data_IF_224649117352
#
_entry.id   IF_224649117352
#
_cell.length_a   1.000
_cell.length_b   1.000
_cell.length_c   1.000
_cell.angle_alpha   90.00
_cell.angle_beta   90.00
_cell.angle_gamma   90.00
#
_symmetry.space_group_name_H-M   'P 1'
#
loop_
_entity.id
_entity.type
_entity.pdbx_description
1 polymer ?
#
# COMPACT_ATOMS: atom_id res chain seq x y z
N UNK A 1 -6.87 -14.63 -9.39
CA UNK A 1 -6.99 -13.34 -7.97
C UNK A 1 -6.08 -13.47 -6.70
N UNK A 2 -5.59 -12.54 -6.03
CA UNK A 2 -5.39 -13.11 -4.24
C UNK A 2 -6.24 -11.59 -3.74
N UNK A 3 -7.21 -12.02 -2.88
CA UNK A 3 -8.23 -11.28 -2.15
C UNK A 3 -7.76 -11.08 -0.65
N UNK A 4 -7.13 -9.69 -0.59
CA UNK A 4 -6.84 -9.25 1.27
C UNK A 4 -7.98 -8.42 1.41
N UNK A 5 -7.39 -7.62 2.37
CA UNK A 5 -8.52 -6.47 3.36
C UNK A 5 -7.37 -5.12 3.31
N UNK A 6 -8.39 -4.25 3.52
CA UNK A 6 -7.71 -3.23 4.18
C UNK A 6 -8.13 -2.95 5.54
N UNK A 7 -6.77 -2.75 6.20
CA UNK A 7 -6.99 -2.42 7.83
C UNK A 7 -7.82 -1.14 8.06
N UNK A 8 -8.74 -0.96 9.06
CA UNK A 8 -9.70 -0.20 9.18
C UNK A 8 -8.91 0.94 10.03
N UNK A 9 -8.03 1.28 10.09
CA UNK A 9 -6.84 1.80 10.33
C UNK A 9 -7.52 3.49 11.56
N UNK A 10 -8.37 3.76 10.68
CA UNK A 10 -9.38 5.22 11.46
C UNK A 10 -10.35 4.50 12.28
N UNK A 11 -11.06 3.52 11.88
CA UNK A 11 -12.28 2.87 12.96
C UNK A 11 -11.65 1.75 13.81
N UNK A 12 -10.07 1.25 14.02
CA UNK A 12 -9.81 0.18 14.52
C UNK A 12 -9.56 0.00 16.85
N UNK A 13 -9.36 1.71 16.62
CA UNK A 13 -8.68 2.15 17.74
C UNK A 13 -7.47 1.98 17.77
N UNK A 14 -7.00 1.78 19.46
CA UNK A 14 -5.86 1.84 19.79
C UNK A 14 -5.41 0.63 20.50
N UNK A 15 -6.31 -0.10 20.99
CA UNK A 15 -6.44 -1.64 21.56
C UNK A 15 -5.51 -2.48 20.70
N UNK A 16 -4.44 -2.92 21.57
CA UNK A 16 -3.40 -4.18 20.54
C UNK A 16 -3.94 -4.97 20.63
N UNK A 17 -4.87 -5.88 21.39
CA UNK A 17 -5.45 -6.68 21.37
C UNK A 17 -6.28 -6.58 19.87
N UNK A 18 -7.04 -5.44 20.26
CA UNK A 18 -8.21 -5.90 19.27
C UNK A 18 -7.38 -5.69 17.60
N UNK A 19 -6.62 -4.74 17.47
CA UNK A 19 -5.19 -4.97 15.90
C UNK A 19 -4.85 -5.90 16.00
N UNK A 20 -4.61 -7.04 16.98
CA UNK A 20 -3.28 -8.46 16.77
C UNK A 20 -5.07 -9.24 16.77
N UNK A 21 -6.06 -9.60 17.40
CA UNK A 21 -7.21 -10.30 16.88
C UNK A 21 -7.82 -10.30 15.43
N UNK A 22 -7.84 -8.49 15.10
CA UNK A 22 -8.41 -8.55 13.83
C UNK A 22 -6.99 -9.04 12.82
N UNK A 23 -6.22 -9.00 12.89
CA UNK A 23 -5.46 -9.49 11.79
C UNK A 23 -5.02 -11.40 11.66
N UNK A 24 -5.63 -11.94 12.83
CA UNK A 24 -5.82 -13.32 12.81
C UNK A 24 -6.79 -13.57 12.16
N UNK A 25 -7.98 -12.76 12.46
CA UNK A 25 -9.44 -13.11 11.89
C UNK A 25 -9.41 -13.43 10.84
N UNK A 26 -8.79 -12.02 9.97
CA UNK A 26 -8.65 -11.85 8.47
C UNK A 26 -7.41 -12.97 8.09
N UNK A 27 -6.48 -13.53 8.44
CA UNK A 27 -5.58 -14.57 8.15
C UNK A 27 -6.62 -15.88 8.34
N UNK A 28 -7.13 -16.14 9.47
CA UNK A 28 -7.97 -17.25 10.06
C UNK A 28 -9.41 -17.69 8.46
N UNK A 29 -9.97 -16.67 7.76
CA UNK A 29 -10.84 -16.23 7.11
C UNK A 29 -9.81 -16.82 5.92
N UNK A 30 -8.83 -16.82 5.87
CA UNK A 30 -7.92 -16.89 4.11
C UNK A 30 -7.74 -15.85 3.47
N UNK A 31 -7.91 -14.83 3.82
CA UNK A 31 -7.17 -13.78 3.37
C UNK A 31 -5.85 -13.52 2.73
N UNK A 32 -5.32 -13.08 1.76
CA UNK A 32 -4.10 -13.13 1.84
C UNK A 32 -3.21 -12.19 2.62
N UNK A 33 -3.48 -11.02 1.99
CA UNK A 33 -2.97 -9.71 2.45
C UNK A 33 -3.59 -8.39 3.80
N UNK A 34 -3.14 -8.24 4.03
CA UNK A 34 -3.47 -6.90 4.69
C UNK A 34 -3.27 -5.82 4.67
N UNK A 35 -3.80 -4.46 3.80
CA UNK A 35 -3.38 -3.62 3.23
C UNK A 35 -3.54 -2.29 4.55
N UNK A 36 -2.31 -1.30 4.58
CA UNK A 36 -2.20 -0.34 5.36
C UNK A 36 -2.42 1.27 4.83
N UNK A 37 -2.81 1.96 5.07
CA UNK A 37 -2.47 3.00 4.78
C UNK A 37 -1.62 3.60 5.85
N UNK A 38 -0.59 5.07 5.23
CA UNK A 38 0.22 5.86 5.74
C UNK A 38 -0.04 7.35 5.91
N UNK A 39 -0.03 7.90 7.33
CA UNK A 39 0.01 9.05 7.70
C UNK A 39 1.02 9.48 8.17
N UNK A 40 1.55 10.96 8.66
CA UNK A 40 2.52 10.89 9.67
C UNK A 40 2.15 11.94 10.64
N UNK A 41 1.09 12.76 9.92
CA UNK A 41 0.87 14.05 11.08
C UNK A 41 -0.76 14.47 10.30
N UNK A 42 -1.75 14.27 11.38
CA UNK A 42 -3.00 14.86 10.56
C UNK A 42 -3.47 16.37 10.47
N UNK A 43 -3.62 17.37 9.34
CA UNK A 43 -3.80 18.89 9.50
C UNK A 43 -4.95 19.47 10.58
N UNK A 44 -4.83 20.28 11.23
CA UNK A 44 -5.78 20.95 12.19
C UNK A 44 -7.23 21.97 11.03
N UNK A 45 -8.35 21.51 11.29
CA UNK A 45 -9.02 22.08 10.21
C UNK A 45 -9.47 23.32 10.21
N UNK A 46 -9.18 23.65 11.11
CA UNK A 46 -9.35 25.47 11.80
C UNK A 46 -8.02 26.03 11.43
N UNK A 47 -6.95 25.63 10.59
CA UNK A 47 -5.25 26.50 10.35
C UNK A 47 -5.58 27.32 9.70
N UNK A 48 -4.80 28.57 9.50
CA UNK A 48 -5.53 29.59 8.87
C UNK A 48 -4.75 29.02 7.42
N UNK A 49 -5.97 29.59 6.11
CA UNK A 49 -6.70 28.86 4.85
C UNK A 49 -7.24 27.69 4.85
N UNK A 50 -7.94 27.01 6.41
CA UNK A 50 -8.57 25.91 6.37
C UNK A 50 -7.91 24.60 6.42
N UNK A 51 -8.79 23.96 5.73
CA UNK A 51 -7.87 22.20 5.35
C UNK A 51 -9.35 21.14 4.84
N UNK A 52 -9.03 20.81 3.12
CA UNK A 52 -9.83 20.38 2.24
C UNK A 52 -9.51 18.89 2.32
N UNK A 53 -8.31 18.23 3.10
CA UNK A 53 -7.73 17.10 2.77
C UNK A 53 -8.78 16.25 3.60
N UNK A 54 -9.18 14.41 3.44
CA UNK A 54 -9.89 13.51 4.02
C UNK A 54 -9.78 13.16 5.91
N UNK A 55 -8.43 13.40 5.97
CA UNK A 55 -8.10 13.39 7.18
C UNK A 55 -7.37 13.88 7.81
N UNK A 56 -7.56 14.26 9.38
CA UNK A 56 -7.27 15.41 10.00
C UNK A 56 -6.62 14.93 11.27
N UNK A 57 -5.99 15.74 12.01
CA UNK A 57 -5.03 15.07 13.65
C UNK A 57 -5.93 14.33 14.15
N UNK A 58 -7.57 14.77 14.11
CA UNK A 58 -8.50 12.94 14.63
C UNK A 58 -8.54 11.81 14.41
N UNK A 59 -8.18 11.57 13.02
CA UNK A 59 -8.10 10.64 12.18
C UNK A 59 -6.63 9.46 13.39
N UNK A 60 -6.77 8.59 13.67
CA UNK A 60 -5.90 7.43 14.20
C UNK A 60 -5.27 6.88 12.91
N UNK A 61 -3.68 6.97 12.74
CA UNK A 61 -3.01 6.15 12.06
C UNK A 61 -1.93 5.56 12.78
N UNK A 62 -1.85 4.27 12.72
CA UNK A 62 -0.39 3.86 12.78
C UNK A 62 0.78 3.86 11.72
N UNK A 63 1.86 3.97 12.22
CA UNK A 63 3.07 4.15 11.21
C UNK A 63 2.77 2.25 10.50
N UNK A 64 3.06 2.54 9.73
CA UNK A 64 2.81 1.29 8.77
C UNK A 64 4.10 0.05 9.07
N UNK A 65 5.28 0.80 9.14
CA UNK A 65 6.46 -0.55 9.41
C UNK A 65 6.62 -0.84 10.68
N UNK A 66 6.29 0.11 11.93
CA UNK A 66 5.54 -0.26 13.02
C UNK A 66 4.52 -1.46 13.15
N UNK A 67 3.85 -0.75 12.97
CA UNK A 67 2.52 -1.52 13.18
C UNK A 67 2.46 -3.08 12.36
N UNK A 68 3.07 -3.68 11.17
CA UNK A 68 3.97 -4.44 10.42
C UNK A 68 4.59 -5.47 11.21
N UNK A 69 5.86 -5.12 12.06
CA UNK A 69 6.54 -5.74 13.40
C UNK A 69 5.51 -5.90 14.08
N UNK A 70 4.77 -5.78 14.45
CA UNK A 70 3.42 -6.61 15.62
C UNK A 70 2.47 -7.43 14.67
N UNK A 71 2.22 -7.27 13.76
CA UNK A 71 1.38 -7.98 12.69
C UNK A 71 2.55 -8.99 12.56
N UNK A 72 3.57 -8.72 12.29
CA UNK A 72 4.43 -9.96 11.75
C UNK A 72 4.61 -11.08 12.21
N UNK A 73 4.68 -10.67 14.42
CA UNK A 73 4.78 -11.93 15.03
C UNK A 73 3.55 -12.39 15.93
N UNK A 74 2.18 -11.69 15.23
CA UNK A 74 0.93 -12.22 15.52
C UNK A 74 0.13 -13.05 14.37
N UNK A 75 1.08 -12.85 13.16
CA UNK A 75 0.23 -14.00 11.83
C UNK A 75 1.36 -14.51 11.26
N UNK A 76 1.15 -15.62 9.94
CA UNK A 76 1.88 -16.71 9.46
C UNK A 76 1.99 -16.46 8.52
N UNK A 77 0.76 -16.32 7.96
CA UNK A 77 0.74 -16.10 6.07
C UNK A 77 0.16 -15.21 5.60
N UNK A 78 -0.36 -14.20 6.45
CA UNK A 78 -0.77 -12.79 5.72
C UNK A 78 0.41 -12.05 5.46
N UNK A 79 0.17 -11.34 4.27
CA UNK A 79 0.88 -10.58 3.33
C UNK A 79 0.54 -8.96 4.05
N UNK A 80 2.07 -8.27 4.27
CA UNK A 80 1.37 -7.08 5.17
C UNK A 80 1.92 -6.11 3.97
N UNK A 81 1.26 -4.76 3.35
CA UNK A 81 0.78 -4.78 2.17
C UNK A 81 0.91 -2.83 3.02
N UNK A 82 1.92 -2.05 2.53
CA UNK A 82 1.27 -0.97 2.56
C UNK A 82 0.56 -0.09 1.33
N UNK A 83 -0.51 0.72 1.36
CA UNK A 83 -1.04 1.14 0.32
C UNK A 83 -1.57 2.36 0.02
N UNK A 84 -0.74 3.65 0.23
CA UNK A 84 0.85 3.23 0.29
C UNK A 84 1.37 4.34 1.37
N UNK A 85 2.90 3.96 1.33
CA UNK A 85 3.82 4.65 2.09
C UNK A 85 4.39 5.96 1.01
N UNK A 86 3.97 7.04 1.92
CA UNK A 86 4.17 8.08 1.42
C UNK A 86 6.06 8.42 1.25
N UNK A 87 6.51 7.73 0.10
CA UNK A 87 7.86 7.58 0.39
C UNK A 87 8.86 9.10 -0.10
N UNK A 88 8.18 9.62 -0.48
CA UNK A 88 8.90 11.38 -0.73
C UNK A 88 8.76 12.02 0.95
N UNK A 89 8.35 11.73 2.04
CA UNK A 89 8.19 12.03 3.08
C UNK A 89 9.23 11.71 4.15
N UNK A 90 10.08 10.56 3.43
CA UNK A 90 10.83 9.54 4.42
C UNK A 90 12.47 9.44 3.75
N UNK A 91 13.06 9.22 4.10
CA UNK A 91 15.03 9.10 4.53
C UNK A 91 14.82 7.86 3.76
N UNK A 92 15.32 7.36 2.19
CA UNK A 92 14.93 6.32 1.38
C UNK A 92 16.17 4.88 2.52
N UNK A 93 17.50 5.18 2.82
CA UNK A 93 18.42 4.32 3.67
C UNK A 93 17.07 4.30 4.51
N UNK A 94 16.25 5.04 5.51
CA UNK A 94 15.91 4.45 6.39
C UNK A 94 15.05 2.96 6.57
N UNK A 95 13.77 4.07 5.42
CA UNK A 95 13.09 3.14 4.63
C UNK A 95 13.19 1.87 4.15
N UNK A 96 14.65 1.68 4.03
CA UNK A 96 14.90 0.37 3.11
C UNK A 96 15.77 -0.67 4.20
N UNK A 97 16.18 0.31 5.29
CA UNK A 97 16.68 -0.98 6.65
C UNK A 97 14.78 -0.96 7.51
N UNK A 98 14.55 -0.25 7.07
CA UNK A 98 12.90 -0.89 8.26
C UNK A 98 12.07 -1.64 7.62
N UNK A 99 11.82 -2.02 6.42
CA UNK A 99 11.52 -2.54 5.18
C UNK A 99 12.29 -4.05 5.43
N UNK A 100 13.39 -3.70 5.22
CA UNK A 100 14.46 -5.04 5.47
C UNK A 100 14.29 -5.70 6.59
N UNK A 101 14.05 -4.84 7.68
CA UNK A 101 13.89 -5.65 9.01
C UNK A 101 12.53 -6.28 9.09
N UNK A 102 11.76 -5.95 8.52
CA UNK A 102 9.88 -6.19 8.48
C UNK A 102 10.01 -7.01 7.70
N UNK A 103 10.60 -7.35 6.53
CA UNK A 103 11.02 -8.46 5.67
C UNK A 103 11.12 -9.82 6.42
N UNK A 104 12.45 -9.43 7.47
CA UNK A 104 13.04 -10.70 7.74
C UNK A 104 12.28 -11.50 8.76
N UNK A 105 11.20 -10.10 9.74
CA UNK A 105 10.50 -10.37 10.86
C UNK A 105 9.66 -11.50 10.59
N UNK A 106 9.06 -10.68 9.39
CA UNK A 106 7.30 -11.55 8.65
C UNK A 106 7.87 -13.16 7.57
N UNK A 107 9.55 -12.86 7.63
CA UNK A 107 9.46 -13.95 6.84
C UNK A 107 9.47 -14.37 5.39
N UNK A 108 9.67 -13.05 4.50
CA UNK A 108 9.49 -12.72 3.23
C UNK A 108 7.58 -12.16 3.23
N UNK A 109 7.42 -11.78 3.81
CA UNK A 109 5.50 -11.30 3.59
C UNK A 109 5.45 -9.61 3.36
N UNK A 110 6.42 -8.74 3.02
CA UNK A 110 6.11 -7.49 2.96
C UNK A 110 5.96 -7.31 1.57
N UNK A 111 5.22 -6.58 1.07
CA UNK A 111 5.27 -6.39 -0.02
C UNK A 111 4.97 -4.20 0.08
N UNK A 112 6.07 -3.78 -0.65
CA UNK A 112 6.39 -2.27 -0.40
C UNK A 112 4.99 -1.27 -1.37
N UNK A 113 4.17 -1.03 -1.22
CA UNK A 113 3.25 -0.44 -1.98
C UNK A 113 3.38 1.67 -1.65
N UNK A 114 4.27 2.16 -2.13
CA UNK A 114 4.35 3.59 -2.80
C UNK A 114 4.19 4.56 -2.93
N UNK A 115 3.57 5.61 -2.81
CA UNK A 115 3.40 6.69 -4.21
C UNK A 115 3.62 8.05 -3.56
N UNK A 116 3.59 9.31 -4.21
CA UNK A 116 4.21 10.73 -3.65
C UNK A 116 3.68 11.59 -2.82
N UNK A 117 2.54 11.28 -2.23
CA UNK A 117 1.35 11.65 -1.12
C UNK A 117 1.13 12.76 -2.14
N UNK A 118 -0.05 13.50 -1.20
CA UNK A 118 -1.32 14.35 -1.71
C UNK A 118 -1.03 15.93 -0.19
N UNK A 119 -0.53 15.11 0.70
CA UNK A 119 -0.31 16.37 1.82
C UNK A 119 0.47 17.15 2.09
N UNK A 120 0.38 18.31 1.65
CA UNK A 120 1.63 19.34 1.56
C UNK A 120 2.09 19.58 3.26
N UNK A 121 1.23 19.24 4.11
CA UNK A 121 1.53 20.09 5.51
C UNK A 121 2.42 19.04 6.06
N UNK A 122 2.26 17.75 5.57
CA UNK A 122 3.37 16.38 6.34
C UNK A 122 4.81 16.81 5.65
N UNK A 123 4.96 16.96 4.26
CA UNK A 123 5.88 17.32 3.90
C UNK A 123 6.69 18.57 4.52
N UNK A 124 6.28 19.61 5.14
CA UNK A 124 6.49 20.66 5.47
C UNK A 124 7.06 20.40 7.28
N UNK A 125 6.15 19.82 7.51
CA UNK A 125 6.45 19.25 8.96
C UNK A 125 7.68 17.83 8.64
N UNK A 126 8.00 17.37 7.78
CA UNK A 126 9.06 16.18 8.09
C UNK A 126 10.07 16.73 7.02
N UNK A 127 10.76 18.43 7.01
CA UNK A 127 11.62 18.89 6.56
C UNK A 127 11.32 18.66 4.38
N UNK A 128 10.49 17.87 4.43
CA UNK A 128 10.70 17.54 2.46
C UNK A 128 9.91 18.51 1.53
N UNK A 129 10.78 18.72 0.44
CA UNK A 129 10.59 19.78 -0.82
C UNK A 129 8.88 18.83 -1.39
N UNK A 130 7.72 19.43 -1.38
CA UNK A 130 6.56 18.73 -1.88
C UNK A 130 6.85 18.72 -3.04
N UNK A 131 7.10 20.02 -4.00
CA UNK A 131 7.39 20.06 -5.52
C UNK A 131 8.33 18.70 -5.96
N UNK A 132 9.26 18.53 -5.29
CA UNK A 132 10.80 17.88 -6.47
C UNK A 132 9.68 16.18 -5.97
N UNK A 133 8.84 15.83 -4.68
CA UNK A 133 8.22 14.75 -4.98
C UNK A 133 8.12 13.20 -5.97
N UNK A 134 7.98 13.92 -7.09
CA UNK A 134 7.68 13.17 -8.13
C UNK A 134 8.64 12.62 -8.92
N UNK A 135 10.33 13.39 -8.72
CA UNK A 135 11.26 12.89 -9.33
C UNK A 135 12.13 12.18 -8.31
N UNK A 136 12.29 12.32 -6.90
CA UNK A 136 12.83 12.29 -5.89
C UNK A 136 12.00 10.48 -5.58
N UNK A 137 10.82 10.10 -5.92
CA UNK A 137 10.79 9.10 -5.79
C UNK A 137 11.26 7.65 -6.66
N UNK A 138 11.67 8.06 -7.77
CA UNK A 138 12.62 6.85 -8.68
C UNK A 138 13.42 6.47 -8.01
N UNK A 139 14.41 7.85 -7.93
CA UNK A 139 15.76 7.77 -6.97
C UNK A 139 15.85 6.98 -5.89
N UNK A 140 14.70 6.95 -4.90
CA UNK A 140 14.49 6.73 -3.53
C UNK A 140 14.26 5.21 -3.71
N UNK A 141 13.93 4.39 -5.14
CA UNK A 141 13.66 3.20 -5.67
C UNK A 141 14.44 2.57 -5.58
N UNK A 142 15.01 3.05 -6.51
CA UNK A 142 16.93 2.94 -6.96
C UNK A 142 17.54 2.22 -5.84
N UNK A 143 17.88 3.48 -5.13
CA UNK A 143 18.21 3.62 -3.82
C UNK A 143 18.27 2.38 -2.63
N UNK A 144 16.48 1.98 -2.50
CA UNK A 144 16.06 1.04 -1.64
C UNK A 144 16.45 -0.36 -2.21
N UNK A 145 16.41 -0.88 -3.60
CA UNK A 145 16.50 -1.65 -4.25
C UNK A 145 18.15 -2.37 -4.03
N UNK A 146 19.18 -1.36 -4.51
CA UNK A 146 20.78 -1.01 -4.55
C UNK A 146 20.99 -1.67 -3.12
N UNK A 147 20.04 -1.11 -1.89
CA UNK A 147 20.67 -1.24 -0.70
C UNK A 147 19.91 -2.52 0.07
N UNK A 148 19.02 -3.27 -0.67
CA UNK A 148 18.46 -4.53 -0.30
C UNK A 148 19.06 -6.24 -1.48
N UNK A 149 19.75 -5.54 -2.42
CA UNK A 149 20.45 -6.79 -3.17
C UNK A 149 22.24 -6.62 -3.03
N UNK A 150 22.53 -5.75 -2.50
CA UNK A 150 23.95 -6.06 -2.43
C UNK A 150 24.54 -5.44 -1.42
N UNK A 151 25.33 -6.02 -0.55
CA UNK A 151 25.72 -5.82 0.59
C UNK A 151 27.02 -4.55 1.26
N UNK A 152 26.97 -3.76 -0.06
CA UNK A 152 27.87 -2.37 -0.01
C UNK A 152 27.14 -1.45 -1.19
N UNK A 153 26.85 -0.15 -1.14
CA UNK A 153 26.44 0.73 -2.05
C UNK A 153 27.17 1.94 -2.28
N UNK A 154 27.64 2.02 -3.35
CA UNK A 154 27.56 3.30 -3.51
C UNK A 154 26.97 3.86 -4.35
N UNK A 155 26.35 4.86 -4.03
CA UNK A 155 25.54 6.28 -4.84
C UNK A 155 25.75 7.61 -4.62
N UNK A 156 25.44 8.22 -5.99
CA UNK A 156 25.96 9.76 -5.75
C UNK A 156 24.46 10.03 -7.02
N UNK A 157 23.43 10.17 -6.31
CA UNK A 157 22.22 10.61 -7.00
C UNK A 157 22.47 12.18 -7.00
N UNK A 158 21.17 12.96 -7.35
CA UNK A 158 20.11 14.08 -7.14
C UNK A 158 20.36 14.22 -5.83
N UNK A 159 19.11 12.88 -5.01
CA UNK A 159 18.37 13.75 -3.50
C UNK A 159 19.77 12.88 -2.67
N UNK A 160 19.83 11.86 -3.32
CA UNK A 160 21.08 10.54 -2.07
C UNK A 160 22.15 10.15 -2.70
N UNK A 161 23.07 9.99 -1.49
CA UNK A 161 24.16 9.84 -1.65
C UNK A 161 24.87 8.93 -0.82
N UNK A 162 25.55 8.03 -0.95
CA UNK A 162 26.11 7.05 0.19
C UNK A 162 26.78 6.25 -0.02
N UNK A 163 28.07 6.82 0.32
CA UNK A 163 29.73 7.03 0.44
C UNK A 163 30.43 5.33 0.56
N UNK A 164 29.83 4.16 -0.26
CA UNK A 164 30.42 3.01 0.42
C UNK A 164 29.80 2.13 2.00
N UNK A 165 28.29 2.49 2.00
CA UNK A 165 27.56 1.40 2.97
C UNK A 165 26.69 0.70 2.41
N UNK A 166 26.23 -0.42 3.77
CA UNK A 166 25.19 -0.68 3.33
C UNK A 166 24.47 -1.14 4.75
N UNK A 167 23.26 -2.08 4.82
CA UNK A 167 22.26 -2.43 5.20
C UNK A 167 22.57 -4.12 5.92
N UNK A 168 22.29 -4.35 7.15
CA UNK A 168 22.14 -5.50 7.89
C UNK A 168 21.42 -5.41 8.69
N UNK A 169 20.21 -6.27 8.89
CA UNK A 169 20.51 -7.75 7.88
C UNK A 169 19.49 -7.05 6.39
N UNK A 170 19.86 -7.62 5.79
CA UNK A 170 19.58 -7.55 4.10
C UNK A 170 18.26 -8.43 4.16
N UNK A 171 17.14 -8.00 3.55
CA UNK A 171 15.96 -9.03 3.70
C UNK A 171 16.19 -10.22 3.06
N UNK A 172 14.93 -10.90 3.33
CA UNK A 172 14.76 -12.37 2.60
C UNK A 172 14.34 -12.05 0.81
N UNK A 173 13.26 -11.51 1.13
CA UNK A 173 12.35 -10.73 -0.41
C UNK A 173 14.33 -9.83 -1.44
N UNK A 174 15.12 -9.95 -2.66
CA UNK A 174 15.87 -9.52 -2.58
C UNK A 174 16.00 -8.86 -4.39
N UNK A 175 14.90 -8.41 -4.71
CA UNK A 175 14.64 -6.88 -3.39
C UNK A 175 13.17 -7.28 -3.12
N UNK A 176 12.79 -6.38 -1.88
CA UNK A 176 11.16 -6.57 -1.84
C UNK A 176 10.59 -5.95 -3.21
N UNK A 177 9.12 -6.88 -3.10
CA UNK A 177 8.65 -5.80 -4.18
C UNK A 177 7.86 -4.71 -4.36
N UNK A 178 8.29 -3.75 -5.19
CA UNK A 178 7.70 -2.12 -4.91
C UNK A 178 6.65 -2.03 -5.89
N UNK A 179 4.88 -1.91 -5.09
CA UNK A 179 4.13 -1.52 -6.12
C UNK A 179 4.27 0.11 -6.03
N UNK A 180 3.15 1.00 -6.93
CA UNK A 180 3.56 2.57 -7.01
C UNK A 180 1.69 2.31 -7.00
N UNK A 181 1.45 3.52 -6.22
CA UNK A 181 -0.01 4.21 -6.19
C UNK A 181 -0.53 5.15 -6.88
N UNK A 182 -1.60 5.55 -7.60
CA UNK A 182 -1.69 7.09 -8.27
C UNK A 182 -2.26 6.84 -9.68
N UNK A 183 -2.67 8.15 -10.46
CA UNK A 183 -3.56 7.86 -11.42
C UNK A 183 -3.14 8.42 -12.80
N UNK A 184 -2.34 9.31 -11.93
CA UNK A 184 -1.76 10.36 -13.76
C UNK A 184 -1.06 9.60 -14.61
N UNK A 185 -1.24 9.83 -15.85
CA UNK A 185 -0.90 9.71 -16.95
C UNK A 185 0.89 9.15 -16.35
N UNK A 186 1.39 10.49 -15.65
CA UNK A 186 3.01 10.79 -15.53
C UNK A 186 3.23 9.17 -14.32
N UNK A 187 2.17 8.99 -12.96
CA UNK A 187 2.54 8.57 -12.46
C UNK A 187 2.32 7.03 -12.97
N UNK A 188 1.49 6.14 -13.72
CA UNK A 188 1.20 5.14 -14.28
C UNK A 188 2.15 4.94 -15.15
N UNK A 189 3.18 5.87 -16.51
CA UNK A 189 4.20 5.39 -16.73
C UNK A 189 5.47 5.09 -16.43
N UNK A 190 5.35 5.77 -15.04
CA UNK A 190 6.92 5.88 -13.65
C UNK A 190 6.32 4.37 -13.17
N UNK A 191 5.21 3.87 -12.79
CA UNK A 191 4.78 2.74 -12.29
C UNK A 191 5.45 1.35 -13.22
N UNK A 192 5.39 1.43 -14.07
CA UNK A 192 5.42 0.52 -15.74
C UNK A 192 6.94 0.52 -15.42
N UNK A 193 7.24 1.46 -15.65
CA UNK A 193 9.24 1.59 -15.80
C UNK A 193 9.73 1.01 -14.24
N UNK A 194 9.58 1.89 -13.33
CA UNK A 194 10.22 1.35 -11.83
C UNK A 194 9.50 0.77 -11.03
N UNK A 195 8.19 0.22 -10.77
CA UNK A 195 7.71 -0.54 -10.48
C UNK A 195 7.60 -1.94 -10.64
N UNK A 196 6.85 -2.95 -9.74
CA UNK A 196 6.56 -4.40 -9.63
C UNK A 196 5.00 -4.10 -9.70
N UNK A 197 4.20 -3.29 -9.76
CA UNK A 197 3.03 -3.53 -9.49
C UNK A 197 2.37 -1.81 -9.89
N UNK A 198 0.77 -2.01 -10.03
CA UNK A 198 0.24 -0.75 -9.38
C UNK A 198 -0.79 -0.80 -8.76
N UNK A 199 -1.66 0.39 -8.15
CA UNK A 199 -2.70 0.23 -6.82
C UNK A 199 -3.77 1.75 -7.23
N UNK A 200 -4.50 1.27 -7.90
CA UNK A 200 -5.75 2.14 -8.65
C UNK A 200 -6.67 2.23 -7.87
N UNK A 201 -7.30 3.63 -7.86
CA UNK A 201 -8.42 3.53 -7.37
C UNK A 201 -9.84 3.47 -8.43
N UNK A 202 -10.28 2.65 -8.97
CA UNK A 202 -11.74 2.65 -9.61
C UNK A 202 -12.45 1.53 -9.63
N UNK A 203 -13.22 1.47 -9.95
CA UNK A 203 -14.58 0.25 -9.74
C UNK A 203 -14.53 -0.69 -11.24
N UNK A 204 -14.79 -1.74 -11.31
CA UNK A 204 -14.51 -2.61 -12.08
C UNK A 204 -15.42 -2.57 -13.41
N UNK A 205 -15.52 -2.94 -14.78
CA UNK A 205 -15.56 -1.65 -15.75
C UNK A 205 -14.70 -2.06 -16.93
N UNK A 206 -15.98 -1.99 -18.42
CA UNK A 206 -14.86 -1.39 -19.75
C UNK A 206 -14.05 -0.44 -19.56
N UNK A 207 -14.15 0.99 -18.83
CA UNK A 207 -13.61 2.38 -18.72
C UNK A 207 -12.40 1.93 -17.84
N UNK A 208 -12.24 0.91 -16.97
CA UNK A 208 -10.82 0.52 -15.70
C UNK A 208 -10.60 -0.44 -16.57
N UNK A 209 -10.61 -1.25 -17.51
CA UNK A 209 -10.16 -2.53 -18.65
C UNK A 209 -9.31 -1.48 -19.49
N UNK A 210 -9.99 -0.54 -19.88
CA UNK A 210 -9.41 0.25 -20.81
C UNK A 210 -7.96 1.15 -20.12
N UNK A 211 -7.95 1.24 -18.77
CA UNK A 211 -6.62 1.51 -18.27
C UNK A 211 -6.30 0.94 -18.02
N UNK A 212 -6.28 -0.53 -17.89
CA UNK A 212 -5.36 -2.11 -17.56
C UNK A 212 -4.46 -2.34 -18.87
N UNK A 213 -5.57 -2.31 -19.88
CA UNK A 213 -4.62 -2.10 -20.94
C UNK A 213 -3.73 -1.26 -21.82
N UNK A 214 -3.76 -0.04 -21.38
CA UNK A 214 -3.25 1.17 -21.55
C UNK A 214 -1.79 0.69 -20.89
N UNK A 215 -1.95 0.57 -19.06
CA UNK A 215 -0.75 0.33 -18.17
C UNK A 215 -0.10 -0.24 -19.02
N UNK A 216 -0.73 -2.31 -19.53
CA UNK A 216 0.34 -3.06 -19.97
C UNK A 216 0.89 -2.48 -21.24
N UNK A 217 0.30 -1.29 -21.75
CA UNK A 217 1.17 -0.41 -22.88
C UNK A 217 2.07 -0.34 -22.54
N UNK A 218 1.80 0.34 -21.49
CA UNK A 218 3.15 0.78 -20.58
C UNK A 218 4.73 -0.09 -20.75
N UNK A 219 4.05 -0.89 -19.58
CA UNK A 219 4.86 -2.18 -19.17
C UNK A 219 5.88 -2.71 -20.62
N UNK A 220 5.27 -3.08 -21.82
CA UNK A 220 5.72 -3.59 -22.67
C UNK A 220 6.57 -2.21 -23.31
N UNK A 221 6.39 -1.12 -23.62
CA UNK A 221 7.22 -0.35 -24.04
C UNK A 221 8.32 0.34 -23.03
N UNK A 222 8.57 0.06 -21.83
CA UNK A 222 9.71 -0.12 -21.00
C UNK A 222 10.40 -1.32 -21.12
N UNK A 223 10.19 -2.25 -21.84
CA UNK A 223 10.67 -3.81 -22.30
C UNK A 223 10.25 -4.64 -21.21
N UNK A 224 9.02 -4.47 -20.58
CA UNK A 224 9.14 -5.57 -19.42
C UNK A 224 7.62 -6.25 -19.84
N UNK A 225 7.56 -7.44 -19.39
CA UNK A 225 6.31 -8.53 -19.46
C UNK A 225 5.22 -8.32 -18.56
N UNK A 226 3.94 -7.67 -19.00
CA UNK A 226 2.77 -7.70 -18.40
C UNK A 226 2.57 -8.43 -17.43
N UNK A 227 2.42 -10.11 -17.74
CA UNK A 227 2.69 -11.09 -16.71
C UNK A 227 2.90 -10.76 -15.22
N UNK A 228 4.30 -10.39 -15.22
CA UNK A 228 5.25 -9.78 -14.18
C UNK A 228 4.77 -8.40 -13.34
N UNK A 229 3.77 -8.04 -13.79
CA UNK A 229 3.05 -6.55 -13.51
C UNK A 229 1.94 -6.79 -12.99
N UNK A 230 1.92 -6.53 -11.12
CA UNK A 230 0.79 -7.19 -10.97
C UNK A 230 -0.47 -5.36 -10.95
N UNK A 231 -1.35 -5.90 -10.58
CA UNK A 231 -2.40 -4.80 -10.88
C UNK A 231 -3.69 -5.15 -9.08
N UNK A 232 -3.64 -4.24 -8.31
CA UNK A 232 -4.36 -4.28 -7.26
C UNK A 232 -5.70 -3.25 -6.93
N UNK A 233 -6.80 -3.90 -7.37
CA UNK A 233 -8.17 -3.17 -7.21
C UNK A 233 -8.32 -2.76 -5.80
N UNK A 234 -9.44 -2.10 -5.24
CA UNK A 234 -9.99 -2.01 -4.08
C UNK A 234 -11.58 -1.89 -4.13
N UNK A 235 -12.50 -2.38 -3.48
CA UNK A 235 -13.32 -3.00 -3.20
C UNK A 235 -14.08 -2.18 -2.03
N UNK A 236 -14.56 -1.27 -1.96
CA UNK A 236 -14.98 -0.33 -0.90
C UNK A 236 -16.58 -0.61 -0.60
N UNK A 237 -16.77 -1.61 0.41
CA UNK A 237 -17.93 -1.82 0.64
C UNK A 237 -18.98 -1.19 1.18
N UNK A 238 -18.73 -0.16 1.40
CA UNK A 238 -19.59 1.38 1.66
C UNK A 238 -19.79 2.40 0.46
N UNK A 239 -19.57 1.22 -0.87
CA UNK A 239 -19.84 2.02 -2.00
C UNK A 239 -20.49 0.88 -2.94
N UNK A 240 -21.13 -0.15 -2.37
CA UNK A 240 -21.99 -1.20 -2.80
C UNK A 240 -22.83 -1.64 -2.31
N UNK A 241 -23.99 -1.79 -2.57
CA UNK A 241 -25.19 -2.01 -1.71
C UNK A 241 -24.60 -3.88 -1.78
N UNK A 242 -24.96 -4.26 0.00
CA UNK A 242 -24.76 -5.67 0.34
C UNK A 242 -25.54 -6.52 -1.32
N UNK A 243 -26.76 -6.36 -1.74
CA UNK A 243 -27.39 -7.13 -2.57
C UNK A 243 -26.58 -7.61 -3.92
N UNK A 244 -25.64 -6.17 -4.28
CA UNK A 244 -24.98 -6.54 -5.66
C UNK A 244 -23.11 -7.13 -5.35
N UNK A 245 -23.18 -6.87 -4.28
CA UNK A 245 -21.68 -7.41 -3.71
C UNK A 245 -20.72 -8.91 -4.80
N UNK A 246 -21.75 -9.99 -4.99
CA UNK A 246 -21.03 -11.06 -5.79
C UNK A 246 -21.62 -10.58 -7.04
N UNK A 247 -22.01 -9.73 -7.97
CA UNK A 247 -21.83 -9.07 -8.90
C UNK A 247 -21.30 -8.29 -9.55
N UNK A 248 -20.64 -7.22 -8.61
CA UNK A 248 -19.15 -6.08 -8.22
C UNK A 248 -17.79 -7.44 -8.30
N UNK A 249 -17.95 -8.49 -7.17
CA UNK A 249 -16.98 -9.20 -7.44
C UNK A 249 -16.75 -10.38 -8.90
N UNK A 250 -18.02 -10.48 -9.67
CA UNK A 250 -17.75 -11.25 -10.84
C UNK A 250 -17.64 -10.12 -11.57
N UNK A 251 -17.73 -8.69 -11.66
CA UNK A 251 -17.33 -8.03 -12.38
C UNK A 251 -15.41 -7.69 -12.54
N UNK A 252 -14.98 -7.81 -11.01
CA UNK A 252 -13.74 -7.51 -10.94
C UNK A 252 -12.84 -8.67 -11.40
N UNK A 253 -13.69 -10.29 -11.04
CA UNK A 253 -12.84 -11.50 -11.43
C UNK A 253 -12.82 -11.32 -13.33
N UNK A 254 -13.32 -10.86 -13.43
CA UNK A 254 -13.71 -10.94 -15.25
C UNK A 254 -12.89 -9.67 -16.08
N UNK A 255 -12.47 -9.02 -15.34
CA UNK A 255 -11.62 -8.25 -15.84
C UNK A 255 -9.56 -8.63 -15.85
N UNK A 256 -9.43 -8.29 -17.02
CA UNK A 256 -8.01 -8.74 -17.43
C UNK A 256 -6.92 -8.36 -17.02
N UNK A 257 -5.89 -9.23 -16.19
CA UNK A 257 -4.50 -8.07 -15.57
C UNK A 257 -4.61 -7.82 -13.85
N UNK A 258 -6.04 -7.94 -13.62
CA UNK A 258 -6.00 -7.58 -11.70
C UNK A 258 -5.70 -8.88 -11.24
N UNK A 259 -4.56 -8.69 -10.87
CA UNK A 259 -4.03 -9.69 -9.85
C UNK A 259 -4.23 -10.08 -8.15
N UNK A 260 -4.66 -8.79 -7.68
CA UNK A 260 -4.83 -8.63 -6.30
C UNK A 260 -6.60 -7.47 -6.36
N UNK A 261 -6.88 -8.00 -5.25
CA UNK A 261 -8.28 -6.92 -4.28
C UNK A 261 -8.12 -6.66 -3.15
N UNK A 262 -8.05 -5.62 -2.50
CA UNK A 262 -8.41 -5.33 -1.40
C UNK A 262 -9.97 -5.17 -0.80
N UNK A 263 -10.49 -5.70 0.24
CA UNK A 263 -11.83 -5.12 0.62
C UNK A 263 -11.50 -4.65 1.29
N UNK A 264 -12.13 -3.19 1.30
CA UNK A 264 -12.57 -2.08 2.27
C UNK A 264 -13.63 -1.78 3.10
N UNK A 265 -13.91 -1.97 4.37
CA UNK A 265 -14.98 -1.67 5.09
C UNK A 265 -15.05 -0.27 6.14
N UNK A 266 -13.95 0.65 5.66
CA UNK A 266 -13.83 1.83 6.60
C UNK A 266 -15.37 2.61 5.80
N UNK A 267 -15.66 3.46 6.45
CA UNK A 267 -16.85 3.88 6.24
C UNK A 267 -18.16 3.93 6.10
N UNK A 268 -18.31 2.50 6.97
CA UNK A 268 -19.52 1.58 6.86
C UNK A 268 -20.49 2.24 8.04
N UNK A 269 -19.37 3.01 9.19
CA UNK A 269 -19.82 3.16 10.66
C UNK A 269 -19.71 2.28 11.23
N UNK A 270 -19.14 1.45 11.17
CA UNK A 270 -19.01 0.34 12.31
C UNK A 270 -18.67 0.48 13.52
N UNK A 271 -19.56 0.03 14.71
CA UNK A 271 -18.84 0.45 16.14
C UNK A 271 -17.56 0.17 17.11
N UNK A 272 -17.46 -1.23 16.25
CA UNK A 272 -15.97 -1.81 17.00
C UNK A 272 -14.86 -2.26 15.84
N UNK A 273 -13.90 -3.06 16.58
CA UNK A 273 -13.01 -3.56 15.41
C UNK A 273 -13.57 -5.13 15.22
N UNK A 274 -14.58 -5.73 15.74
CA UNK A 274 -15.52 -7.60 16.05
C UNK A 274 -16.32 -7.21 14.95
N UNK A 275 -16.81 -5.69 14.79
CA UNK A 275 -17.83 -5.58 13.89
C UNK A 275 -17.29 -5.01 11.96
N UNK A 276 -16.33 -5.24 11.95
CA UNK A 276 -15.07 -5.32 11.21
C UNK A 276 -14.68 -6.52 10.45
N UNK A 277 -14.59 -7.63 11.67
CA UNK A 277 -14.31 -9.12 11.17
C UNK A 277 -15.90 -9.65 10.96
N UNK A 278 -17.10 -9.17 11.44
CA UNK A 278 -18.28 -9.97 11.21
C UNK A 278 -18.90 -9.62 9.85
N UNK A 279 -18.37 -8.11 9.37
CA UNK A 279 -18.63 -7.63 8.08
C UNK A 279 -17.87 -8.30 6.87
N UNK A 280 -16.62 -8.79 6.97
CA UNK A 280 -15.98 -9.55 6.25
C UNK A 280 -15.78 -10.67 6.26
N UNK A 281 -16.51 -11.46 7.22
CA UNK A 281 -17.01 -12.63 7.12
C UNK A 281 -18.08 -12.96 6.55
N UNK A 282 -19.27 -11.78 6.54
CA UNK A 282 -20.53 -11.69 5.62
C UNK A 282 -19.78 -11.47 4.07
N UNK A 283 -19.79 -10.87 4.09
CA UNK A 283 -19.21 -10.61 2.55
C UNK A 283 -17.94 -11.44 1.69
N UNK A 284 -17.13 -12.34 2.53
CA UNK A 284 -16.71 -13.98 2.20
C UNK A 284 -17.79 -14.57 1.64
N UNK A 285 -18.78 -14.79 2.99
CA UNK A 285 -19.84 -15.95 2.60
C UNK A 285 -21.11 -15.19 1.19
N UNK A 286 -20.85 -14.45 0.77
CA UNK A 286 -22.37 -13.71 0.00
C UNK A 286 -21.51 -13.28 -1.60
N UNK A 287 -20.20 -13.06 -1.27
CA UNK A 287 -19.54 -12.69 -2.49
C UNK A 287 -18.54 -13.49 -2.91
N UNK A 288 -17.73 -14.55 -2.30
CA UNK A 288 -16.35 -14.53 -2.46
C UNK A 288 -17.36 -16.84 -2.32
N UNK A 289 -18.18 -17.21 -2.31
CA UNK A 289 -18.27 -18.27 -1.94
C UNK A 289 -17.66 -19.34 -1.40
#
# INVERSE_FOLDING_TARGET
MRIGVVFPQVEIGQDPSAIRDYAQAVEAMGYTHVLVFDHVLGANPERPGGWKGPYTFRHTFHEPLVLFGFLAAATRRLELVTGILILPQRQAALVAKQAATVDVLSGGRLRLGVAVGWNAVEFEALGESFRTRGRRIEEQIEVMRALWTKDLVRVQGQWHSIPDAGINPLPVQRPIPVWMGGESDVVVRRAARVADGWMPHFRPGSAAQTVVDRVHGYVKEAGRAPVDFGIEGRFALSQVPAAEWAQEMAAWRGMRGITHLSVHTVGLGLPTPAAHVEMLERFKKEALG
#
